data_IF_014472514089
#
_entry.id   IF_014472514089
#
_cell.length_a   1.000
_cell.length_b   1.000
_cell.length_c   1.000
_cell.angle_alpha   90.00
_cell.angle_beta   90.00
_cell.angle_gamma   90.00
#
_symmetry.space_group_name_H-M   'P 1'
#
loop_
_entity.id
_entity.type
_entity.pdbx_description
1 polymer ?
#
# COMPACT_ATOMS: atom_id res chain seq x y z
N UNK A 1 -23.34 2.47 0.14
CA UNK A 1 -22.08 1.63 -0.84
C UNK A 1 -21.61 0.80 0.37
N UNK A 2 -20.87 -0.35 0.44
CA UNK A 2 -20.43 -0.90 0.88
C UNK A 2 -19.29 -0.94 1.21
N UNK A 3 -18.33 -1.13 2.93
CA UNK A 3 -16.72 -1.03 3.23
C UNK A 3 -15.98 -1.40 2.40
N UNK A 4 -16.21 -2.75 1.02
CA UNK A 4 -15.42 -2.56 0.22
C UNK A 4 -14.64 -1.51 -0.45
N UNK A 5 -15.54 -0.81 -1.00
CA UNK A 5 -15.15 0.21 -1.97
C UNK A 5 -15.17 1.51 -1.36
N UNK A 6 -14.72 1.57 -0.24
CA UNK A 6 -14.63 2.81 0.61
C UNK A 6 -13.57 3.81 0.17
N UNK A 7 -12.12 2.98 -0.12
CA UNK A 7 -10.88 3.62 -0.16
C UNK A 7 -10.87 3.80 -1.61
N UNK A 8 -11.29 2.75 -2.94
CA UNK A 8 -11.35 2.68 -4.14
C UNK A 8 -12.48 3.70 -4.93
N UNK A 9 -13.28 4.67 -3.62
CA UNK A 9 -14.16 6.28 -4.00
C UNK A 9 -13.56 6.83 -3.68
N UNK A 10 -12.53 6.79 -2.39
CA UNK A 10 -12.15 7.97 -2.17
C UNK A 10 -11.11 8.07 -3.27
N UNK A 11 -9.91 7.10 -3.68
CA UNK A 11 -9.04 7.32 -4.66
C UNK A 11 -9.69 8.23 -5.98
N UNK A 12 -11.08 7.52 -6.63
CA UNK A 12 -11.92 7.89 -7.61
C UNK A 12 -11.92 9.58 -7.65
N UNK A 13 -12.40 9.67 -6.25
CA UNK A 13 -13.12 11.38 -5.96
C UNK A 13 -11.95 12.26 -6.19
N UNK A 14 -10.58 12.03 -5.49
CA UNK A 14 -9.45 12.87 -4.85
C UNK A 14 -8.05 12.63 -5.41
N UNK A 15 -7.52 11.47 -5.89
CA UNK A 15 -6.46 11.25 -6.19
C UNK A 15 -6.05 11.66 -7.44
N UNK A 16 -4.88 11.93 -8.30
CA UNK A 16 -4.33 12.78 -8.94
C UNK A 16 -3.30 11.53 -9.72
N UNK A 17 -2.69 11.55 -10.95
CA UNK A 17 -1.32 11.31 -11.17
C UNK A 17 -0.23 11.34 -10.55
N UNK A 18 -0.22 12.59 -9.68
CA UNK A 18 0.78 13.13 -9.30
C UNK A 18 0.91 12.15 -7.59
N UNK A 19 0.41 11.52 -7.74
CA UNK A 19 0.29 10.95 -6.11
C UNK A 19 0.64 9.63 -5.91
N UNK A 20 0.86 8.75 -4.99
CA UNK A 20 1.50 7.31 -4.77
C UNK A 20 0.43 7.19 -3.76
N UNK A 21 -0.40 5.51 -3.78
CA UNK A 21 -0.89 4.84 -2.97
C UNK A 21 0.11 3.96 -2.63
N UNK A 22 0.02 3.53 -0.69
CA UNK A 22 0.56 2.68 -0.23
C UNK A 22 -0.51 1.83 0.67
N UNK A 23 -0.67 1.06 0.34
CA UNK A 23 -1.62 0.29 1.03
C UNK A 23 -0.80 -1.13 1.82
N UNK A 24 -1.53 -1.39 2.84
CA UNK A 24 -1.15 -2.26 4.03
C UNK A 24 -2.32 -3.06 4.00
N UNK A 25 -1.93 -4.09 4.15
CA UNK A 25 -2.68 -5.73 4.48
C UNK A 25 -1.82 -7.10 4.43
N UNK A 26 -2.11 -7.83 6.30
CA UNK A 26 -0.97 -8.71 6.31
C UNK A 26 -1.32 -9.90 5.13
N UNK A 27 -2.49 -10.26 4.91
CA UNK A 27 -2.58 -11.32 3.54
C UNK A 27 -2.10 -10.77 2.61
N UNK A 28 -2.56 -9.48 1.99
CA UNK A 28 -2.54 -9.07 0.60
C UNK A 28 -3.48 -9.04 -0.10
N UNK A 29 -4.62 -9.77 0.34
CA UNK A 29 -6.34 -9.98 0.11
C UNK A 29 -7.32 -9.60 0.70
N UNK A 30 -7.06 -8.09 1.34
CA UNK A 30 -8.24 -7.14 2.07
C UNK A 30 -8.63 -6.59 0.70
N UNK A 31 -10.07 -6.97 0.27
CA UNK A 31 -10.75 -6.81 -0.73
C UNK A 31 -11.27 -5.09 -0.67
N UNK A 32 -11.26 -4.10 0.56
CA UNK A 32 -10.91 -3.27 0.35
C UNK A 32 -10.00 -2.41 -0.29
N UNK A 33 -9.00 -2.92 0.12
CA UNK A 33 -7.30 -2.65 -0.30
C UNK A 33 -7.13 -2.89 -2.02
N UNK A 34 -7.66 -4.21 -2.37
CA UNK A 34 -7.69 -4.81 -3.67
C UNK A 34 -7.64 -3.61 -4.24
N UNK A 35 -9.43 -3.45 -4.18
CA UNK A 35 -10.37 -2.49 -5.06
C UNK A 35 -9.35 -0.75 -5.34
N UNK A 36 -8.63 -0.29 -4.26
CA UNK A 36 -8.14 0.90 -3.87
C UNK A 36 -6.65 0.40 -5.06
N UNK A 37 -5.94 -0.62 -5.16
CA UNK A 37 -5.15 -0.54 -5.66
C UNK A 37 -5.41 -0.97 -7.45
N UNK A 38 -7.08 -1.55 -7.78
CA UNK A 38 -7.03 -1.36 -8.96
C UNK A 38 -7.66 -0.05 -9.62
N UNK A 39 -8.30 0.67 -8.66
CA UNK A 39 -8.84 2.75 -8.84
C UNK A 39 -7.43 3.21 -9.23
N UNK A 40 -6.38 2.47 -8.62
CA UNK A 40 -5.36 3.29 -8.52
C UNK A 40 -4.51 3.19 -10.02
N UNK A 41 -4.20 1.88 -10.65
CA UNK A 41 -4.09 1.28 -11.67
C UNK A 41 -4.53 2.22 -13.07
N UNK A 42 -5.82 1.95 -12.93
CA UNK A 42 -6.11 2.76 -13.79
C UNK A 42 -6.23 4.38 -13.81
N UNK A 43 -5.72 5.05 -13.18
CA UNK A 43 -5.81 6.10 -12.81
C UNK A 43 -4.07 6.63 -13.39
N UNK A 44 -3.32 5.73 -13.54
CA UNK A 44 -1.82 5.41 -13.78
C UNK A 44 -1.10 5.78 -12.30
N UNK A 45 -1.51 6.03 -10.85
CA UNK A 45 -1.26 5.81 -10.27
C UNK A 45 -0.24 5.45 -9.68
N UNK A 46 1.21 5.65 -9.05
CA UNK A 46 1.89 4.32 -8.48
C UNK A 46 1.72 3.78 -7.07
N UNK A 47 1.31 2.71 -7.10
CA UNK A 47 1.42 2.15 -5.70
C UNK A 47 2.46 1.19 -5.23
N UNK A 48 2.48 0.67 -4.06
CA UNK A 48 3.44 0.15 -3.07
C UNK A 48 2.21 -0.44 -2.01
N UNK A 49 2.73 -1.87 -1.96
CA UNK A 49 1.78 -2.45 -0.95
C UNK A 49 2.69 -3.71 -0.01
N UNK A 50 2.41 -3.47 1.06
CA UNK A 50 2.84 -3.88 2.33
C UNK A 50 2.26 -5.09 2.99
N UNK A 51 2.56 -6.43 2.82
CA UNK A 51 1.84 -7.32 2.82
C UNK A 51 3.03 -8.61 3.94
N UNK A 52 2.57 -9.71 4.52
CA UNK A 52 3.12 -10.87 4.58
C UNK A 52 3.85 -11.26 3.69
N UNK A 53 4.38 -12.71 4.22
CA UNK A 53 5.18 -13.30 3.18
C UNK A 53 4.47 -14.04 1.97
N UNK A 54 3.29 -14.12 1.44
CA UNK A 54 2.94 -14.64 0.38
C UNK A 54 2.54 -13.47 -0.44
N UNK A 55 2.30 -12.08 0.05
CA UNK A 55 2.03 -11.13 -0.70
C UNK A 55 0.58 -11.06 -1.28
N UNK A 56 -0.60 -12.19 -1.24
CA UNK A 56 -1.61 -12.13 -1.73
C UNK A 56 -1.82 -12.18 -3.31
N UNK A 57 -3.28 -11.10 -3.41
CA UNK A 57 -3.03 -10.58 -4.67
C UNK A 57 -2.70 -8.80 -5.03
N UNK A 58 -2.25 -8.08 -4.08
CA UNK A 58 -1.58 -7.24 -4.21
C UNK A 58 -0.44 -7.23 -4.41
N UNK A 59 0.27 -8.44 -4.56
CA UNK A 59 1.84 -8.90 -4.82
C UNK A 59 1.78 -8.33 -6.38
N UNK A 60 0.98 -9.15 -7.04
CA UNK A 60 0.76 -8.67 -8.27
C UNK A 60 -0.16 -7.64 -9.04
N UNK A 61 -0.29 -6.70 -8.70
CA UNK A 61 -1.11 -5.73 -8.89
C UNK A 61 -0.37 -4.55 -8.37
N UNK A 62 0.45 -4.31 -7.38
CA UNK A 62 1.49 -3.29 -7.08
C UNK A 62 2.18 -2.85 -7.82
N UNK A 63 3.35 -1.89 -8.42
CA UNK A 63 4.08 -1.19 -8.69
C UNK A 63 5.18 -1.62 -7.84
N UNK A 64 5.16 -1.87 -6.74
CA UNK A 64 6.29 -2.15 -5.74
C UNK A 64 5.79 -3.18 -4.41
N UNK A 65 6.36 -4.32 -4.17
CA UNK A 65 5.79 -5.02 -3.22
C UNK A 65 6.68 -5.23 -2.19
N UNK A 66 6.73 -4.79 -0.70
CA UNK A 66 7.33 -5.26 0.21
C UNK A 66 6.82 -5.98 1.04
N UNK A 67 7.42 -7.36 1.20
CA UNK A 67 6.79 -8.95 1.80
C UNK A 67 7.32 -9.20 3.27
N UNK A 68 7.12 -9.23 4.55
CA UNK A 68 7.72 -9.24 5.09
C UNK A 68 7.74 -11.09 5.25
N UNK A 69 9.24 -10.97 6.02
CA UNK A 69 9.32 -12.84 5.70
C UNK A 69 8.69 -13.42 7.23
N UNK A 70 7.35 -13.32 7.26
CA UNK A 70 6.97 -14.03 8.17
C UNK A 70 5.15 -14.18 7.82
N UNK A 71 4.71 -15.21 8.87
CA UNK A 71 3.38 -15.12 8.54
C UNK A 71 2.49 -15.11 9.64
N UNK A 72 3.56 -14.79 10.53
CA UNK A 72 2.67 -14.04 12.02
C UNK A 72 2.42 -12.98 12.14
N UNK A 73 0.99 -12.61 12.01
CA UNK A 73 0.08 -11.12 12.19
C UNK A 73 0.86 -10.17 12.95
N UNK A 74 1.49 -10.22 14.18
CA UNK A 74 1.87 -9.02 14.82
C UNK A 74 3.53 -8.71 14.16
N UNK A 75 4.43 -9.68 13.76
CA UNK A 75 5.34 -9.56 13.66
C UNK A 75 5.48 -8.79 12.41
N UNK A 76 4.43 -9.00 11.18
CA UNK A 76 4.58 -8.25 10.11
C UNK A 76 3.77 -7.11 10.33
N UNK A 77 3.04 -6.73 10.85
CA UNK A 77 2.85 -5.14 11.34
C UNK A 77 3.70 -4.62 12.26
N UNK A 78 4.42 -4.72 13.40
CA UNK A 78 5.47 -4.55 13.20
C UNK A 78 6.84 -4.13 12.74
N UNK A 79 6.80 -4.44 11.39
CA UNK A 79 7.55 -4.17 10.86
C UNK A 79 6.80 -3.69 9.69
N UNK A 80 5.73 -3.62 9.42
CA UNK A 80 5.41 -2.67 8.41
C UNK A 80 5.47 -0.78 9.00
N UNK A 81 5.17 -1.22 10.11
CA UNK A 81 5.15 -0.04 10.88
C UNK A 81 7.06 0.70 10.76
N UNK A 82 7.67 -0.38 11.38
CA UNK A 82 9.37 0.40 10.72
C UNK A 82 9.09 0.66 9.88
N UNK A 83 8.76 -0.23 8.83
CA UNK A 83 9.32 0.40 6.96
C UNK A 83 8.39 1.13 6.74
N UNK A 84 7.22 1.93 7.28
CA UNK A 84 6.56 2.86 7.51
C UNK A 84 7.42 4.74 7.97
N UNK A 85 8.19 4.21 9.12
CA UNK A 85 8.85 4.92 9.71
C UNK A 85 9.76 5.56 8.96
N UNK A 86 10.28 4.30 8.08
CA UNK A 86 12.06 4.84 7.17
C UNK A 86 11.82 5.43 6.25
N UNK A 87 10.42 5.06 5.55
CA UNK A 87 9.95 5.84 4.23
C UNK A 87 9.87 7.13 4.80
N UNK A 88 9.33 7.37 5.55
CA UNK A 88 9.19 8.65 6.18
C UNK A 88 10.17 9.68 6.40
N UNK A 89 11.14 9.11 7.45
CA UNK A 89 12.64 9.48 7.23
C UNK A 89 13.73 9.90 6.21
N UNK A 90 13.32 8.95 4.76
CA UNK A 90 13.78 9.07 3.88
C UNK A 90 13.64 9.79 3.03
N UNK A 91 11.88 10.29 2.74
CA UNK A 91 11.25 11.10 1.73
C UNK A 91 11.64 12.68 2.74
N UNK A 92 11.60 12.78 3.66
CA UNK A 92 12.32 13.79 4.65
C UNK A 92 13.28 14.74 4.28
N UNK A 93 14.29 13.58 4.50
CA UNK A 93 15.79 13.85 4.45
C UNK A 93 15.69 14.08 2.68
N UNK A 94 15.44 13.47 1.78
CA UNK A 94 15.56 13.93 0.44
C UNK A 94 14.59 15.71 0.20
N UNK A 95 13.42 15.66 0.72
CA UNK A 95 12.66 16.21 0.26
C UNK A 95 13.40 17.66 0.49
N UNK A 96 13.81 18.41 2.14
CA UNK A 96 14.70 18.81 2.62
C UNK A 96 16.31 18.98 2.40
N UNK A 97 16.54 18.16 1.51
CA UNK A 97 17.96 18.30 1.37
C UNK A 97 19.09 18.44 2.58
N UNK A 98 18.38 17.70 3.82
CA UNK A 98 18.81 17.90 4.83
C UNK A 98 20.52 17.00 5.00
#
# INVERSE_FOLDING_TARGET
YSFDVVYSRMIDGIATANDILIGISTSGNSKNIVKAFESATKKGIPTICLTGSSGGQLKNLSSYWLGMPSDDTPRIQESHILIGHIICQLVEEKYFSL
#
